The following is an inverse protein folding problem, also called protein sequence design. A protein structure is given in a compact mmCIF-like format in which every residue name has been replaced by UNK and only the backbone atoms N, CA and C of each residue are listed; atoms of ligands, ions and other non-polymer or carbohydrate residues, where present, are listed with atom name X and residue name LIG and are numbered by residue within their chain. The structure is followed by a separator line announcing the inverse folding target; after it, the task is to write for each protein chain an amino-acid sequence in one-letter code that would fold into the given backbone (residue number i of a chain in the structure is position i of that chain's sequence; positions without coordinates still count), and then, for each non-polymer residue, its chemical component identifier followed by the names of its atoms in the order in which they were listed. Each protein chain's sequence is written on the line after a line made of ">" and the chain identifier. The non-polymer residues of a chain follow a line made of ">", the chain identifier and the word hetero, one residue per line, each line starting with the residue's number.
data_IF_723498803061
#
_entry.id   IF_723498803061
#
_cell.length_a   1.000
_cell.length_b   1.000
_cell.length_c   1.000
_cell.angle_alpha   90.00
_cell.angle_beta   90.00
_cell.angle_gamma   90.00
#
_symmetry.space_group_name_H-M   'P 1'
#
loop_
_entity.id
_entity.type
_entity.pdbx_description
1 polymer ?
#
# COMPACT_ATOMS: atom_id res chain seq x y z
N UNK A 1 18.06 -20.32 0.22
CA UNK A 1 16.81 -20.22 0.91
C UNK A 1 16.19 -19.13 1.57
N UNK A 2 17.06 -17.71 1.84
CA UNK A 2 16.60 -16.64 2.48
C UNK A 2 16.13 -15.74 1.47
N UNK A 3 15.60 -15.63 0.60
CA UNK A 3 15.57 -15.28 -0.81
C UNK A 3 13.78 -14.89 -1.14
N UNK A 4 13.21 -15.92 -0.99
CA UNK A 4 12.44 -16.25 -1.51
C UNK A 4 11.32 -15.97 0.24
N UNK A 5 11.96 -16.47 1.52
CA UNK A 5 11.04 -15.36 2.25
C UNK A 5 11.26 -14.13 2.58
N UNK A 6 11.58 -13.78 2.11
CA UNK A 6 12.18 -11.97 1.59
C UNK A 6 10.55 -11.26 0.83
N UNK A 7 10.77 -12.48 0.02
CA UNK A 7 9.49 -11.94 -1.06
C UNK A 7 7.95 -12.66 -1.09
N UNK A 8 8.37 -13.14 -0.16
CA UNK A 8 6.76 -13.54 0.52
C UNK A 8 6.27 -12.67 1.86
N UNK A 9 7.24 -11.85 2.38
CA UNK A 9 7.05 -11.01 3.19
C UNK A 9 6.48 -10.00 2.82
N UNK A 10 6.99 -9.51 1.11
CA UNK A 10 6.85 -8.64 0.57
C UNK A 10 5.29 -8.38 0.31
N UNK A 11 4.92 -9.80 -0.39
CA UNK A 11 3.68 -10.02 -0.91
C UNK A 11 2.91 -9.49 0.28
N UNK A 12 2.70 -10.68 1.28
CA UNK A 12 2.04 -10.37 2.34
C UNK A 12 2.03 -8.62 2.98
N UNK A 13 2.75 -7.81 3.13
CA UNK A 13 2.73 -6.50 3.55
C UNK A 13 2.08 -5.58 3.06
N UNK A 14 2.13 -6.05 1.04
CA UNK A 14 1.02 -5.54 0.35
C UNK A 14 -0.09 -5.63 0.41
N UNK A 15 -0.82 -7.00 1.17
CA UNK A 15 -1.81 -7.50 0.93
C UNK A 15 -2.13 -6.94 2.23
N UNK A 16 -1.55 -6.78 3.46
CA UNK A 16 -1.74 -5.79 4.51
C UNK A 16 -2.30 -4.48 4.33
N UNK A 17 -1.13 -3.84 3.76
CA UNK A 17 -1.90 -2.09 3.26
C UNK A 17 -3.20 -2.30 2.85
N UNK A 18 -3.67 -2.87 1.70
CA UNK A 18 -5.03 -3.28 0.85
C UNK A 18 -5.93 -3.55 2.12
N UNK A 19 -5.42 -4.38 2.98
CA UNK A 19 -6.78 -4.20 3.95
C UNK A 19 -6.86 -3.20 4.31
N UNK A 20 -6.04 -3.06 4.99
CA UNK A 20 -5.90 -1.92 5.87
C UNK A 20 -6.64 -0.75 5.25
N UNK A 21 -6.44 -0.24 3.94
CA UNK A 21 -6.90 0.53 3.40
C UNK A 21 -8.54 0.52 3.23
N UNK A 22 -9.32 -0.98 2.99
CA UNK A 22 -10.21 -1.01 2.66
C UNK A 22 -11.17 -1.00 4.10
N UNK A 23 -10.40 -1.20 5.06
CA UNK A 23 -11.15 -0.76 6.77
C UNK A 23 -11.48 0.57 7.12
N UNK A 24 -10.03 1.41 6.38
CA UNK A 24 -10.26 2.49 6.91
C UNK A 24 -11.22 3.56 6.28
N UNK A 25 -11.54 2.94 4.49
CA UNK A 25 -12.69 3.63 3.39
C UNK A 25 -14.21 3.18 4.23
N UNK A 26 -13.81 1.86 5.00
CA UNK A 26 -15.05 1.94 5.16
C UNK A 26 -15.73 2.24 6.54
N UNK A 27 -14.82 2.69 7.65
CA UNK A 27 -14.63 3.01 8.86
C UNK A 27 -15.21 4.82 8.72
N UNK A 28 -14.60 5.75 7.76
CA UNK A 28 -15.13 6.93 6.77
C UNK A 28 -16.37 7.36 6.79
N UNK A 29 -17.09 5.87 5.43
CA UNK A 29 -18.34 5.55 5.23
C UNK A 29 -18.80 5.95 6.63
N UNK A 30 -19.13 4.72 7.81
CA UNK A 30 -19.55 5.24 8.72
C UNK A 30 -19.65 6.40 9.93
N UNK A 31 -18.69 7.25 9.62
CA UNK A 31 -18.14 7.93 9.94
C UNK A 31 -19.29 9.23 9.63
N UNK A 32 -19.33 9.40 8.36
CA UNK A 32 -19.92 10.52 7.63
C UNK A 32 -21.76 10.03 7.83
N UNK A 33 -21.80 8.53 7.74
CA UNK A 33 -23.42 8.09 8.31
C UNK A 33 -24.04 8.54 9.32
N UNK A 34 -23.11 8.73 10.54
CA UNK A 34 -23.31 8.96 11.81
C UNK A 34 -23.75 10.84 11.61
N UNK A 35 -22.36 11.34 11.00
CA UNK A 35 -22.21 12.72 10.92
C UNK A 35 -24.16 12.91 10.42
N UNK A 36 -24.01 12.71 9.10
CA UNK A 36 -25.54 13.12 8.10
C UNK A 36 -26.50 13.27 9.44
N UNK A 37 -26.51 11.98 10.46
CA UNK A 37 -27.87 11.93 11.37
C UNK A 37 -28.08 12.93 12.28
N UNK A 38 -26.82 13.19 12.44
CA UNK A 38 -26.19 14.55 14.06
C UNK A 38 -26.50 15.97 13.22
N UNK A 39 -26.37 16.14 12.43
CA UNK A 39 -26.80 17.27 11.47
C UNK A 39 -28.24 17.46 11.10
N UNK A 40 -28.75 16.75 10.33
CA UNK A 40 -30.24 16.38 10.32
C UNK A 40 -31.28 16.69 11.71
N UNK A 41 -30.46 16.81 12.80
CA UNK A 41 -30.87 17.32 14.08
C UNK A 41 -30.76 18.63 14.54
N UNK A 42 -29.66 19.29 13.68
CA UNK A 42 -29.15 20.27 14.20
C UNK A 42 -28.81 21.47 12.99
N UNK A 43 -30.26 22.19 13.06
CA UNK A 43 -30.45 23.63 12.43
C UNK A 43 -28.95 24.68 12.80
N UNK A 44 -28.48 25.30 11.89
CA UNK A 44 -27.90 26.43 12.32
C UNK A 44 -26.52 26.42 12.16
N UNK A 45 -26.03 27.23 12.67
CA UNK A 45 -24.33 27.86 12.80
C UNK A 45 -23.64 26.60 13.17
N UNK A 46 -24.00 25.64 13.82
CA UNK A 46 -23.07 24.31 14.48
C UNK A 46 -22.95 23.42 13.23
N UNK A 47 -23.76 22.94 12.12
CA UNK A 47 -23.96 22.34 11.17
C UNK A 47 -22.69 22.81 10.47
N UNK A 48 -22.18 24.26 10.16
CA UNK A 48 -21.42 24.82 9.03
C UNK A 48 -20.17 24.52 9.69
N UNK A 49 -19.71 24.43 11.01
CA UNK A 49 -18.23 24.29 11.58
C UNK A 49 -17.88 22.88 11.05
N UNK A 50 -18.93 22.10 11.76
CA UNK A 50 -19.16 20.62 11.07
C UNK A 50 -18.92 20.31 9.50
N UNK A 51 -19.50 20.85 8.99
CA UNK A 51 -18.95 20.85 7.25
C UNK A 51 -17.33 21.18 7.18
N UNK A 52 -17.42 22.23 7.80
CA UNK A 52 -15.77 22.15 7.87
C UNK A 52 -14.75 20.84 8.15
N UNK A 53 -15.01 20.13 9.24
CA UNK A 53 -14.17 19.54 9.56
C UNK A 53 -14.64 18.45 9.30
N UNK A 54 -15.65 18.25 8.77
CA UNK A 54 -15.82 16.82 7.97
C UNK A 54 -15.42 16.59 6.29
N UNK A 55 -14.97 18.25 6.02
CA UNK A 55 -14.56 18.11 4.71
C UNK A 55 -13.09 17.65 4.77
N UNK A 56 -12.40 18.58 6.07
CA UNK A 56 -10.94 18.17 6.12
C UNK A 56 -10.16 16.82 6.76
N UNK A 57 -11.40 16.40 7.23
CA UNK A 57 -11.49 14.78 7.88
C UNK A 57 -11.17 13.93 5.96
N UNK A 58 -12.22 14.00 5.24
CA UNK A 58 -12.22 13.67 4.24
C UNK A 58 -11.37 13.61 3.32
N UNK A 59 -10.47 15.23 3.35
CA UNK A 59 -8.97 15.14 2.41
C UNK A 59 -7.93 14.49 3.09
N UNK A 60 -8.18 14.25 4.42
CA UNK A 60 -6.96 13.83 5.14
C UNK A 60 -6.72 12.25 4.33
N UNK A 61 -8.36 11.62 4.78
CA UNK A 61 -8.04 10.02 4.28
C UNK A 61 -8.34 10.25 2.67
N UNK A 62 -8.36 10.90 2.15
CA UNK A 62 -7.60 10.69 0.73
C UNK A 62 -6.77 10.94 0.95
N UNK A 63 -5.52 11.69 1.29
CA UNK A 63 -4.26 11.55 1.02
C UNK A 63 -3.85 10.52 1.39
N UNK A 64 -4.19 10.02 3.05
CA UNK A 64 -3.90 8.65 3.49
C UNK A 64 -3.26 7.39 2.75
N UNK A 65 -5.26 7.49 1.74
CA UNK A 65 -4.86 6.50 0.52
C UNK A 65 -4.59 6.64 -0.24
N UNK A 66 -3.98 8.03 -1.08
CA UNK A 66 -3.07 7.84 -2.21
C UNK A 66 -1.91 7.91 -1.77
N UNK A 67 -1.04 7.92 -0.27
CA UNK A 67 -0.02 7.44 -0.21
C UNK A 67 -0.06 5.75 -0.12
N UNK A 68 -1.12 5.63 0.40
CA UNK A 68 -0.76 3.56 0.87
C UNK A 68 -0.88 3.00 -0.73
N UNK A 69 -1.47 3.68 -1.77
CA UNK A 69 -1.77 3.47 -3.05
C UNK A 69 0.07 2.96 -3.57
N UNK A 70 0.81 4.53 -3.51
CA UNK A 70 1.93 4.91 -3.89
C UNK A 70 3.10 3.90 -3.17
N UNK A 71 3.02 3.19 -1.53
CA UNK A 71 3.68 2.97 -1.01
C UNK A 71 3.62 1.18 -1.62
N UNK A 72 2.09 0.88 -1.67
CA UNK A 72 1.75 -0.57 -2.60
C UNK A 72 2.71 -0.87 -4.15
N UNK A 73 2.29 0.35 -4.65
CA UNK A 73 3.65 0.10 -5.75
C UNK A 73 4.82 -0.13 -6.02
N UNK A 74 5.25 0.98 -5.05
CA UNK A 74 7.05 0.95 -4.28
C UNK A 74 6.95 -0.42 -4.44
N UNK A 75 6.53 -1.07 -3.38
CA UNK A 75 6.71 -2.30 -2.72
C UNK A 75 6.44 -3.45 -4.36
N UNK A 76 5.76 -3.34 -4.83
CA UNK A 76 5.53 -4.10 -6.23
C UNK A 76 6.34 -3.87 -7.04
N UNK A 77 7.16 -2.88 -7.61
CA UNK A 77 8.26 -2.31 -7.88
C UNK A 77 9.83 -3.08 -7.53
N UNK A 78 9.43 -2.92 -5.78
CA UNK A 78 10.50 -3.44 -5.05
C UNK A 78 10.88 -5.12 -5.39
N UNK A 79 9.90 -6.19 -5.46
CA UNK A 79 9.61 -7.10 -5.48
C UNK A 79 10.32 -7.39 -7.11
N UNK A 80 9.15 -6.59 -7.95
CA UNK A 80 9.82 -6.95 -8.96
C UNK A 80 11.43 -6.87 -10.35
N UNK A 81 12.16 -5.56 -9.23
CA UNK A 81 13.37 -5.42 -9.25
C UNK A 81 14.42 -6.75 -8.97
N UNK A 82 13.71 -7.20 -7.57
CA UNK A 82 14.80 -8.12 -7.17
C UNK A 82 15.01 -9.20 -8.08
N UNK A 83 13.60 -9.63 -8.79
CA UNK A 83 13.54 -10.52 -9.25
C UNK A 83 14.29 -10.99 -10.22
N UNK A 84 14.86 -9.90 -11.58
CA UNK A 84 14.94 -9.31 -12.52
C UNK A 84 16.30 -9.77 -12.06
N UNK A 85 17.08 -9.20 -10.70
CA UNK A 85 18.77 -8.93 -10.52
C UNK A 85 18.89 -10.42 -10.20
N UNK A 86 18.09 -11.17 -9.34
CA UNK A 86 18.24 -12.58 -9.19
C UNK A 86 18.33 -13.21 -10.61
N UNK A 87 17.75 -13.65 -11.60
CA UNK A 87 18.06 -13.63 -13.07
C UNK A 87 19.30 -13.60 -13.38
N UNK A 88 19.57 -12.22 -12.89
CA UNK A 88 20.89 -11.90 -13.86
C UNK A 88 21.91 -12.40 -13.21
N UNK A 89 22.25 -12.60 -11.61
CA UNK A 89 22.86 -12.72 -10.65
C UNK A 89 23.13 -14.81 -11.22
N UNK A 90 21.99 -15.12 -11.31
CA UNK A 90 21.92 -16.78 -11.84
C UNK A 90 22.51 -16.82 -13.02
N UNK A 91 22.35 -16.04 -14.11
CA UNK A 91 22.65 -16.04 -15.48
C UNK A 91 24.37 -16.07 -15.37
N UNK A 92 24.97 -15.14 -14.30
CA UNK A 92 26.50 -14.47 -14.47
C UNK A 92 26.82 -16.21 -14.11
N UNK A 93 26.57 -16.51 -12.50
CA UNK A 93 26.74 -17.77 -12.05
C UNK A 93 27.10 -18.64 -12.99
N UNK A 94 26.17 -19.15 -14.03
CA UNK A 94 26.16 -19.95 -14.79
C UNK A 94 27.38 -19.67 -15.88
N UNK A 95 27.26 -18.75 -16.08
CA UNK A 95 28.68 -18.27 -17.14
C UNK A 95 30.32 -18.38 -16.59
N UNK A 96 30.10 -18.03 -15.31
CA UNK A 96 31.34 -18.61 -14.59
C UNK A 96 31.92 -19.97 -14.77
N UNK A 97 30.51 -20.70 -14.08
CA UNK A 97 30.88 -22.56 -14.00
C UNK A 97 31.04 -22.60 -15.40
N UNK A 98 30.30 -22.24 -16.36
CA UNK A 98 30.84 -22.70 -17.44
C UNK A 98 32.31 -22.49 -18.38
N UNK A 99 32.53 -21.27 -18.13
CA UNK A 99 34.16 -20.71 -18.44
C UNK A 99 34.81 -21.89 -17.33
N UNK A 100 34.83 -21.78 -16.26
CA UNK A 100 35.36 -22.88 -15.26
C UNK A 100 35.82 -24.59 -15.87
N UNK A 101 34.43 -25.13 -16.62
CA UNK A 101 34.99 -26.59 -16.81
C UNK A 101 35.44 -26.36 -18.07
N UNK A 102 35.77 -25.18 -19.14
CA UNK A 102 36.50 -24.89 -20.35
C UNK A 102 38.31 -24.95 -20.65
N UNK A 103 38.03 -24.87 -19.00
CA UNK A 103 39.98 -24.31 -18.65
C UNK A 103 40.61 -26.06 -18.11
N UNK A 104 40.22 -26.88 -17.84
CA UNK A 104 40.51 -28.51 -18.16
C UNK A 104 40.80 -29.31 -18.93
#
# INVERSE_FOLDING_TARGET
>A
MNLQVDDQKKVKLAGEINTYHTELSSRIGKLNDVVDRIQAGWKGAAGKEFDVLQRGVNENLKKIKDRLMDLEEAMRMSVQGFNAEEEQRIAEIRKVNSSAILDI
#
